data_IF_174168298123
#
_entry.id   IF_174168298123
#
_cell.length_a   1.000
_cell.length_b   1.000
_cell.length_c   1.000
_cell.angle_alpha   90.00
_cell.angle_beta   90.00
_cell.angle_gamma   90.00
#
_symmetry.space_group_name_H-M   'P 1'
#
loop_
_entity.id
_entity.type
_entity.pdbx_description
1 polymer ?
#
# COMPACT_ATOMS: atom_id res chain seq x y z
N UNK A 1 -31.07 -3.25 9.48
CA UNK A 1 -29.94 -1.49 10.82
C UNK A 1 -29.05 -1.00 9.87
N UNK A 2 -29.09 -0.20 9.71
CA UNK A 2 -27.79 0.55 9.40
C UNK A 2 -26.15 -0.14 10.10
N UNK A 3 -25.54 -0.26 9.43
CA UNK A 3 -24.26 -0.91 9.90
C UNK A 3 -22.90 0.53 10.07
N UNK A 4 -22.22 0.58 10.93
CA UNK A 4 -21.38 1.17 10.80
C UNK A 4 -20.42 0.82 10.29
N UNK A 5 -19.26 1.68 10.01
CA UNK A 5 -18.26 1.33 9.05
C UNK A 5 -17.68 0.30 9.28
N UNK A 6 -17.22 0.10 10.67
CA UNK A 6 -16.42 -0.90 11.20
C UNK A 6 -16.81 -2.10 10.88
N UNK A 7 -18.27 -2.36 11.27
CA UNK A 7 -19.20 -3.45 11.28
C UNK A 7 -19.49 -3.98 9.33
N UNK A 8 -19.53 -3.01 8.60
CA UNK A 8 -19.33 -2.87 7.48
C UNK A 8 -18.15 -3.63 6.70
N UNK A 9 -17.49 -3.10 6.98
CA UNK A 9 -15.99 -3.65 6.65
C UNK A 9 -16.14 -4.84 7.29
N UNK A 10 -15.62 -5.20 8.27
CA UNK A 10 -15.43 -6.86 8.71
C UNK A 10 -16.84 -7.98 8.64
N UNK A 11 -17.54 -7.67 7.98
CA UNK A 11 -19.15 -8.14 7.53
C UNK A 11 -18.43 -8.28 5.92
N UNK A 12 -18.36 -7.01 5.37
CA UNK A 12 -17.81 -7.32 3.92
C UNK A 12 -17.13 -8.77 3.59
N UNK A 13 -15.65 -8.57 4.24
CA UNK A 13 -14.60 -9.08 4.26
C UNK A 13 -14.59 -10.70 4.49
N UNK A 14 -15.76 -10.80 5.92
CA UNK A 14 -16.53 -12.22 6.17
C UNK A 14 -16.96 -12.59 5.12
N UNK A 15 -17.62 -11.73 4.04
CA UNK A 15 -18.63 -12.98 3.45
C UNK A 15 -20.07 -12.67 3.96
N UNK A 16 -20.30 -11.64 4.61
CA UNK A 16 -21.37 -11.68 5.78
C UNK A 16 -22.54 -10.51 5.26
N UNK A 17 -24.01 -10.58 5.35
CA UNK A 17 -24.56 -10.07 4.76
C UNK A 17 -24.28 -8.05 5.65
N UNK A 18 -24.10 -7.57 4.49
CA UNK A 18 -24.19 -6.19 4.38
C UNK A 18 -25.12 -5.41 4.38
N UNK A 19 -25.66 -4.10 4.73
CA UNK A 19 -26.66 -3.29 4.12
C UNK A 19 -26.08 -2.27 2.89
N UNK A 20 -24.80 -2.18 2.53
CA UNK A 20 -24.37 -1.65 1.08
C UNK A 20 -22.83 -2.25 0.95
N UNK A 21 -22.02 -1.89 0.15
CA UNK A 21 -20.65 -2.18 0.09
C UNK A 21 -19.89 -1.03 0.41
N UNK A 22 -18.80 -1.41 1.00
CA UNK A 22 -18.01 -0.34 1.23
C UNK A 22 -17.01 0.43 0.73
N UNK A 23 -17.93 1.58 0.64
CA UNK A 23 -17.47 2.99 -0.62
C UNK A 23 -15.77 3.35 -0.25
N UNK A 24 -15.10 3.14 -0.97
CA UNK A 24 -13.12 3.84 -0.91
C UNK A 24 -13.37 4.67 -2.65
N UNK A 25 -13.55 5.73 -2.34
CA UNK A 25 -13.63 6.18 -4.14
C UNK A 25 -12.16 6.06 -5.18
N UNK A 26 -11.11 6.22 -4.45
CA UNK A 26 -10.13 6.78 -5.22
C UNK A 26 -8.89 6.45 -4.29
N UNK A 27 -7.74 6.07 -4.74
CA UNK A 27 -6.25 7.05 -4.51
C UNK A 27 -6.16 8.43 -4.65
N UNK A 28 -5.63 8.94 -4.10
CA UNK A 28 -5.04 10.40 -4.22
C UNK A 28 -4.64 11.01 -5.79
N UNK A 29 -5.59 11.55 -6.06
CA UNK A 29 -5.07 12.25 -7.45
C UNK A 29 -3.89 12.91 -7.37
N UNK A 30 -2.69 12.85 -8.46
CA UNK A 30 -1.39 13.62 -9.05
C UNK A 30 -1.52 15.32 -8.01
N UNK A 31 -0.56 15.80 -7.98
CA UNK A 31 -0.51 17.27 -7.74
C UNK A 31 -0.97 18.07 -9.27
N UNK A 32 -0.32 17.65 -10.34
CA UNK A 32 -0.55 18.09 -11.69
C UNK A 32 -2.27 17.47 -12.26
N UNK A 33 -2.89 16.22 -11.92
CA UNK A 33 -4.26 16.15 -11.87
C UNK A 33 -5.15 17.50 -11.16
N UNK A 34 -4.77 17.92 -9.38
CA UNK A 34 -5.64 18.84 -9.25
C UNK A 34 -5.67 19.83 -9.36
N UNK A 35 -4.07 20.24 -10.36
CA UNK A 35 -4.23 21.78 -11.09
C UNK A 35 -4.79 22.05 -12.14
N UNK A 36 -4.97 20.63 -13.06
CA UNK A 36 -5.94 20.53 -13.97
C UNK A 36 -7.13 20.29 -13.35
N UNK A 37 -8.10 20.24 -12.40
CA UNK A 37 -8.96 19.91 -12.35
C UNK A 37 -9.50 21.28 -11.42
N UNK A 38 -8.82 22.23 -10.94
CA UNK A 38 -8.69 23.58 -10.55
C UNK A 38 -8.97 24.53 -11.50
N UNK A 39 -8.81 23.73 -12.71
CA UNK A 39 -9.24 25.00 -14.18
C UNK A 39 -10.41 24.13 -14.97
N UNK A 40 -10.96 22.98 -14.36
CA UNK A 40 -12.16 23.00 -14.35
C UNK A 40 -13.33 23.13 -13.53
N UNK A 41 -12.78 23.47 -12.73
CA UNK A 41 -14.46 24.13 -11.54
C UNK A 41 -13.82 22.90 -10.10
N UNK A 42 -12.91 22.50 -10.07
CA UNK A 42 -12.74 21.83 -8.82
C UNK A 42 -12.77 23.09 -7.63
N UNK A 43 -12.89 23.13 -6.75
CA UNK A 43 -12.21 23.74 -5.12
C UNK A 43 -12.13 22.70 -3.92
N UNK A 44 -11.06 23.25 -4.11
CA UNK A 44 -10.06 22.18 -2.72
C UNK A 44 -10.44 22.60 -1.34
N UNK A 45 -11.50 23.55 -1.52
CA UNK A 45 -12.08 24.34 -0.19
C UNK A 45 -13.38 22.76 0.30
N UNK A 46 -13.72 22.17 -0.76
CA UNK A 46 -15.47 21.58 -0.59
C UNK A 46 -14.54 19.82 -0.66
N UNK A 47 -15.71 19.15 -0.03
CA UNK A 47 -15.31 17.60 0.06
C UNK A 47 -15.75 17.36 -1.44
N UNK A 48 -14.81 16.24 -1.60
CA UNK A 48 -15.04 15.29 -3.28
C UNK A 48 -16.59 14.68 -2.42
N UNK A 49 -17.03 14.24 -3.64
CA UNK A 49 -18.51 13.49 -3.67
C UNK A 49 -18.31 12.51 -3.01
N UNK A 50 -19.20 12.09 -1.66
CA UNK A 50 -19.18 10.70 -1.61
C UNK A 50 -18.05 10.31 -0.29
N UNK A 51 -18.22 11.14 0.82
CA UNK A 51 -16.84 10.48 1.43
C UNK A 51 -16.58 8.94 1.57
N UNK A 52 -15.33 8.55 1.67
CA UNK A 52 -14.78 7.22 1.62
C UNK A 52 -15.47 6.94 3.19
N UNK A 53 -15.42 5.54 3.78
CA UNK A 53 -16.44 5.01 4.52
C UNK A 53 -15.04 5.20 5.84
N UNK A 54 -15.33 5.43 6.99
CA UNK A 54 -14.38 5.84 8.08
C UNK A 54 -13.23 5.23 7.62
N UNK A 55 -12.27 5.54 8.07
CA UNK A 55 -11.02 4.70 8.51
C UNK A 55 -9.77 5.07 9.23
N UNK A 56 -9.38 4.67 10.07
CA UNK A 56 -7.21 5.06 10.64
C UNK A 56 -6.21 4.11 10.27
N UNK A 57 -5.79 4.78 9.54
CA UNK A 57 -4.76 4.21 8.69
C UNK A 57 -3.34 5.43 8.84
N UNK A 58 -2.85 4.36 9.42
CA UNK A 58 -1.50 4.54 9.92
C UNK A 58 -0.39 4.05 8.80
N UNK A 59 0.77 4.56 8.60
CA UNK A 59 1.79 3.97 7.74
C UNK A 59 3.53 4.23 8.32
N UNK A 60 3.59 5.87 8.39
CA UNK A 60 4.80 6.39 8.92
C UNK A 60 5.54 5.88 9.91
N UNK A 61 4.79 5.08 10.77
CA UNK A 61 5.55 4.34 12.37
C UNK A 61 6.45 3.32 11.97
N UNK A 62 6.47 2.79 10.54
CA UNK A 62 7.76 1.98 9.73
C UNK A 62 8.73 2.38 9.60
N UNK A 63 8.85 3.61 9.19
CA UNK A 63 9.73 4.56 8.45
C UNK A 63 11.25 4.54 9.69
N UNK A 64 12.46 4.42 8.85
CA UNK A 64 13.73 4.83 9.69
C UNK A 64 13.37 5.70 10.68
N UNK A 65 13.72 5.51 12.06
CA UNK A 65 13.59 6.67 13.14
C UNK A 65 14.77 6.92 13.91
N UNK A 66 15.51 7.83 14.54
CA UNK A 66 15.46 8.94 13.47
C UNK A 66 15.47 9.56 12.15
N UNK A 67 14.62 9.88 11.86
CA UNK A 67 14.79 10.31 9.84
C UNK A 67 16.38 10.82 9.74
N UNK A 68 16.45 10.84 8.68
CA UNK A 68 17.81 11.69 8.11
C UNK A 68 17.52 12.82 7.94
N UNK A 69 18.35 13.75 8.12
CA UNK A 69 18.42 15.30 8.12
C UNK A 69 18.36 15.41 6.30
N UNK A 70 17.53 15.90 5.49
CA UNK A 70 17.48 16.76 4.36
C UNK A 70 18.96 17.67 3.99
N UNK A 71 19.32 17.09 2.90
CA UNK A 71 20.74 18.05 2.83
C UNK A 71 20.69 17.82 1.47
N UNK A 72 20.99 19.21 1.01
CA UNK A 72 21.70 19.29 -0.49
C UNK A 72 23.09 19.43 -0.72
N UNK A 73 23.22 18.39 -1.29
CA UNK A 73 24.70 17.99 -1.76
C UNK A 73 25.59 19.28 -3.10
N UNK A 74 24.45 19.38 -4.29
CA UNK A 74 24.55 20.02 -4.89
C UNK A 74 23.46 20.43 -6.14
N UNK A 75 23.48 21.70 -6.27
CA UNK A 75 22.35 21.93 -7.05
C UNK A 75 22.97 22.97 -8.22
N UNK A 76 22.50 23.09 -9.41
CA UNK A 76 22.42 23.64 -10.76
C UNK A 76 21.11 24.58 -10.82
N UNK A 77 21.27 25.12 -12.64
CA UNK A 77 20.12 25.97 -12.87
C UNK A 77 18.91 25.17 -12.91
N UNK A 78 18.77 23.35 -13.44
CA UNK A 78 17.88 22.38 -13.75
C UNK A 78 17.78 21.59 -13.26
N UNK A 79 18.70 21.07 -12.08
CA UNK A 79 18.55 20.01 -11.01
C UNK A 79 18.92 20.33 -9.49
N UNK A 80 18.27 19.46 -9.00
CA UNK A 80 18.72 19.71 -7.04
C UNK A 80 19.32 18.48 -6.99
N UNK A 81 20.25 17.96 -6.39
CA UNK A 81 20.91 16.73 -5.23
C UNK A 81 20.71 17.03 -3.54
N UNK A 82 20.26 15.96 -3.61
CA UNK A 82 19.86 15.99 -1.59
C UNK A 82 19.59 14.36 -1.36
N UNK A 83 19.99 14.59 -0.39
CA UNK A 83 19.70 13.07 1.03
C UNK A 83 18.46 13.54 1.06
N UNK A 84 17.21 12.25 0.93
CA UNK A 84 15.81 12.87 1.31
C UNK A 84 15.90 12.09 2.75
N UNK A 85 14.59 12.21 3.76
CA UNK A 85 14.43 11.60 4.92
C UNK A 85 14.52 10.53 4.89
N UNK A 86 14.95 9.34 3.97
CA UNK A 86 14.87 7.65 4.14
C UNK A 86 16.58 7.93 3.90
N UNK A 87 17.46 8.70 3.75
CA UNK A 87 18.93 8.71 3.35
C UNK A 87 19.46 8.19 2.32
N UNK A 88 18.59 8.47 1.33
CA UNK A 88 18.68 8.15 -0.20
C UNK A 88 19.12 9.72 -0.74
N UNK A 89 20.56 9.17 -1.67
CA UNK A 89 20.86 10.54 -2.51
C UNK A 89 19.93 10.53 -3.96
N UNK A 90 19.11 11.36 -3.87
CA UNK A 90 18.46 11.59 -5.18
C UNK A 90 18.76 13.07 -5.66
N UNK A 91 18.92 12.81 -7.21
CA UNK A 91 18.48 13.93 -8.20
C UNK A 91 17.03 14.09 -9.02
N UNK A 92 16.71 15.37 -8.29
CA UNK A 92 15.62 15.86 -9.46
C UNK A 92 15.82 17.04 -10.39
N UNK A 93 15.20 17.13 -11.18
CA UNK A 93 14.45 18.51 -11.90
C UNK A 93 13.73 19.63 -11.42
N UNK A 94 14.17 20.83 -11.25
CA UNK A 94 13.35 21.25 -10.60
C UNK A 94 11.74 22.22 -11.29
N UNK A 95 12.20 22.07 -12.97
CA UNK A 95 10.67 22.05 -13.16
C UNK A 95 9.85 20.73 -13.33
N UNK A 96 10.05 19.79 -12.35
CA UNK A 96 9.39 18.77 -12.81
C UNK A 96 9.24 17.95 -11.05
N UNK A 97 9.24 18.58 -10.19
CA UNK A 97 9.05 18.43 -8.92
C UNK A 97 8.30 17.10 -8.31
N UNK A 98 7.00 16.45 -8.82
CA UNK A 98 6.38 15.65 -8.36
C UNK A 98 5.81 14.87 -9.08
N UNK A 99 5.75 15.09 -10.43
CA UNK A 99 5.69 13.70 -11.19
C UNK A 99 6.65 13.14 -11.71
N UNK A 100 8.09 13.49 -11.85
CA UNK A 100 9.15 12.53 -12.31
C UNK A 100 9.61 12.07 -11.44
N UNK A 101 10.16 10.67 -11.81
CA UNK A 101 10.85 9.89 -11.00
C UNK A 101 11.89 10.64 -10.94
N UNK A 102 12.70 10.47 -9.38
CA UNK A 102 14.01 10.67 -8.93
C UNK A 102 15.05 9.95 -9.94
N UNK A 103 16.42 10.25 -10.32
CA UNK A 103 17.96 10.20 -10.18
C UNK A 103 17.98 9.59 -8.98
N UNK A 104 17.51 8.41 -8.55
CA UNK A 104 18.52 7.44 -7.41
C UNK A 104 20.19 7.42 -7.59
N UNK A 105 20.95 8.07 -6.62
CA UNK A 105 22.43 7.95 -6.93
C UNK A 105 22.51 6.72 -5.82
N UNK A 106 22.22 6.97 -4.45
CA UNK A 106 23.18 6.06 -3.79
C UNK A 106 21.66 6.01 -2.09
N UNK A 107 22.11 4.93 -1.95
CA UNK A 107 21.19 4.03 -1.31
C UNK A 107 21.87 3.92 0.18
N UNK A 108 20.80 4.21 1.46
CA UNK A 108 21.38 4.40 2.68
C UNK A 108 22.76 3.06 3.30
N UNK A 109 22.34 1.99 2.54
CA UNK A 109 23.17 0.75 3.03
C UNK A 109 24.09 0.08 1.64
N UNK A 110 25.37 0.82 1.79
CA UNK A 110 26.48 0.08 0.72
C UNK A 110 26.91 -1.46 1.09
N UNK A 111 27.14 -1.46 2.77
CA UNK A 111 27.69 -2.49 3.50
C UNK A 111 27.50 -3.12 4.37
N UNK A 112 27.90 -4.81 4.92
CA UNK A 112 26.70 -4.93 6.10
C UNK A 112 27.40 -4.65 7.15
N UNK A 113 28.01 -3.71 7.48
CA UNK A 113 28.68 -3.14 8.58
C UNK A 113 27.46 -1.66 8.68
N UNK A 114 27.28 -1.26 7.29
CA UNK A 114 26.75 0.04 7.39
C UNK A 114 24.78 -0.38 7.60
N UNK A 115 24.73 -1.67 6.95
CA UNK A 115 23.56 -2.12 7.49
C UNK A 115 23.15 -2.47 9.27
N UNK A 116 23.64 -2.73 9.90
CA UNK A 116 24.12 -3.30 11.33
C UNK A 116 24.21 -1.66 12.00
N UNK A 117 24.66 -0.77 11.50
CA UNK A 117 24.27 0.62 11.73
C UNK A 117 23.19 1.06 11.69
N UNK A 118 22.60 0.77 10.56
CA UNK A 118 21.89 1.67 10.09
C UNK A 118 20.40 1.06 11.19
N UNK A 119 20.21 -0.30 10.95
CA UNK A 119 19.65 -1.68 12.01
C UNK A 119 19.64 -0.98 13.26
N UNK A 120 21.02 -1.03 14.14
CA UNK A 120 20.75 -0.52 15.57
C UNK A 120 19.94 0.97 15.67
N UNK A 121 20.39 1.68 14.71
CA UNK A 121 20.15 3.26 14.88
C UNK A 121 18.46 3.53 14.85
N UNK A 122 17.87 2.89 13.44
CA UNK A 122 16.79 3.10 13.27
C UNK A 122 15.47 2.09 12.85
N UNK A 123 15.91 1.11 13.21
CA UNK A 123 14.97 0.65 13.02
C UNK A 123 14.26 -0.66 14.80
N UNK A 124 14.52 0.85 15.59
CA UNK A 124 14.30 0.38 17.29
C UNK A 124 12.64 0.56 17.14
N UNK A 125 11.71 -0.19 17.52
CA UNK A 125 10.40 -0.08 18.08
C UNK A 125 10.31 0.31 19.63
N UNK A 126 10.52 1.82 19.41
CA UNK A 126 10.76 2.45 20.33
C UNK A 126 8.92 3.49 20.23
N UNK A 127 7.44 3.29 20.57
CA UNK A 127 6.41 3.92 20.62
C UNK A 127 6.69 5.31 21.10
N UNK A 128 7.27 5.57 21.74
CA UNK A 128 7.02 7.27 22.08
C UNK A 128 8.08 7.97 21.00
N UNK A 129 9.15 7.83 20.60
CA UNK A 129 9.75 8.15 19.37
C UNK A 129 9.25 8.37 18.13
N UNK A 130 8.53 7.24 17.64
CA UNK A 130 7.31 6.97 16.39
C UNK A 130 6.25 7.13 16.42
N UNK A 131 5.53 7.64 17.67
CA UNK A 131 4.21 7.95 17.53
C UNK A 131 4.07 9.07 18.31
N UNK A 132 4.76 9.73 19.48
CA UNK A 132 4.67 10.81 20.32
C UNK A 132 4.84 10.10 21.75
N UNK A 133 4.84 11.44 22.56
CA UNK A 133 4.87 11.16 24.30
C UNK A 133 3.65 10.31 24.60
N UNK A 134 2.36 10.95 24.11
CA UNK A 134 1.29 10.65 24.28
C UNK A 134 1.03 9.34 23.61
N UNK A 135 1.56 8.12 23.22
CA UNK A 135 1.31 6.95 22.46
C UNK A 135 0.33 5.95 22.81
N UNK A 136 0.34 6.23 23.97
CA UNK A 136 -0.51 5.27 25.23
C UNK A 136 -2.21 5.77 24.69
N UNK A 137 -2.26 7.02 25.09
CA UNK A 137 -3.78 7.83 25.15
C UNK A 137 -4.01 7.49 23.57
N UNK A 138 -3.25 7.76 22.40
CA UNK A 138 -3.73 7.68 20.87
C UNK A 138 -3.64 6.45 20.88
N UNK A 139 -3.38 5.36 21.12
CA UNK A 139 -3.79 4.23 20.61
C UNK A 139 -4.83 3.65 21.27
N UNK A 140 -4.58 3.36 22.63
CA UNK A 140 -6.18 3.29 22.97
C UNK A 140 -7.36 4.24 22.71
N UNK A 141 -7.31 5.28 22.32
CA UNK A 141 -8.20 5.84 22.04
C UNK A 141 -9.37 5.23 21.00
N UNK A 142 -8.50 4.26 19.95
CA UNK A 142 -9.31 3.44 18.89
C UNK A 142 -9.52 2.61 19.49
N UNK A 143 -10.03 1.75 20.63
CA UNK A 143 -10.68 0.72 20.79
C UNK A 143 -11.99 0.61 20.96
N UNK A 144 -12.62 2.24 21.22
CA UNK A 144 -14.03 2.66 20.72
C UNK A 144 -14.54 3.24 19.45
N UNK A 145 -13.44 2.67 18.46
CA UNK A 145 -13.67 3.03 17.08
C UNK A 145 -15.00 2.34 16.21
N UNK A 146 -15.85 3.00 15.48
CA UNK A 146 -16.54 2.93 14.89
C UNK A 146 -16.36 2.80 13.37
N UNK A 147 -14.73 2.25 13.09
CA UNK A 147 -14.05 2.73 11.54
C UNK A 147 -13.19 1.73 11.86
N UNK A 148 -12.79 1.08 10.42
CA UNK A 148 -11.62 -0.27 10.37
C UNK A 148 -10.33 0.49 11.13
N UNK A 149 -9.05 0.13 11.65
CA UNK A 149 -8.02 0.54 12.09
C UNK A 149 -6.64 -0.15 11.13
N UNK A 150 -6.54 0.37 10.38
CA UNK A 150 -5.45 -0.27 8.93
C UNK A 150 -3.97 0.18 9.83
N UNK A 151 -3.02 -0.65 9.55
CA UNK A 151 -1.88 -0.48 9.66
C UNK A 151 -0.84 -0.65 8.28
N UNK A 152 -0.08 0.03 8.17
CA UNK A 152 0.31 -0.28 6.79
C UNK A 152 1.93 -0.22 7.12
N UNK A 153 2.93 -1.32 7.02
CA UNK A 153 4.34 -0.83 6.65
C UNK A 153 5.09 -0.41 6.26
N UNK A 154 4.11 -0.12 4.67
CA UNK A 154 4.78 0.90 4.10
C UNK A 154 5.56 -0.10 3.34
N UNK A 155 6.93 1.26 2.30
CA UNK A 155 7.66 0.60 1.31
C UNK A 155 8.81 0.25 2.63
N UNK A 156 8.99 0.14 3.99
CA UNK A 156 10.14 -0.39 4.94
C UNK A 156 9.01 -1.83 5.39
N UNK A 157 8.38 -1.91 5.56
CA UNK A 157 7.49 -2.93 5.65
C UNK A 157 7.69 -4.24 5.21
N UNK A 158 7.67 -4.48 3.26
CA UNK A 158 8.12 -5.21 2.73
C UNK A 158 9.27 -6.05 2.71
N UNK A 159 9.48 -7.33 2.26
CA UNK A 159 10.85 -8.12 2.60
C UNK A 159 11.48 -7.87 1.19
N UNK A 160 10.88 -7.75 -0.03
CA UNK A 160 11.65 -7.04 -1.15
C UNK A 160 12.00 -5.59 -0.89
N UNK A 161 10.59 -4.94 -1.05
CA UNK A 161 10.29 -3.74 -0.82
C UNK A 161 11.29 -2.75 0.17
N UNK A 162 11.50 -3.22 1.28
CA UNK A 162 12.17 -2.99 2.63
C UNK A 162 13.55 -2.63 2.48
N UNK A 163 14.41 -4.00 1.50
CA UNK A 163 15.47 -4.42 1.26
C UNK A 163 15.71 -3.04 -0.08
N UNK A 164 14.86 -3.30 -1.00
CA UNK A 164 15.00 -2.20 -1.97
C UNK A 164 15.54 -0.84 -1.50
N UNK A 165 14.16 -0.22 -0.59
CA UNK A 165 14.84 0.65 0.20
C UNK A 165 15.85 1.27 0.53
N UNK A 166 16.57 -0.03 0.68
CA UNK A 166 17.87 0.33 1.92
C UNK A 166 19.38 -0.01 0.85
N UNK A 167 19.09 -0.76 -0.42
CA UNK A 167 20.78 -0.90 -0.89
C UNK A 167 20.17 -0.55 -2.80
N UNK A 168 18.60 -0.31 -3.08
CA UNK A 168 18.55 -0.12 -4.29
C UNK A 168 18.18 -0.96 -4.91
N UNK A 169 17.09 -0.93 -5.91
CA UNK A 169 16.32 -2.28 -6.46
C UNK A 169 17.19 -3.37 -7.27
N UNK A 170 18.63 -2.48 -8.35
CA UNK A 170 19.23 -3.53 -8.75
C UNK A 170 20.27 -4.36 -7.90
N UNK A 171 20.90 -3.69 -7.07
CA UNK A 171 21.13 -4.44 -5.93
C UNK A 171 20.47 -5.35 -4.99
N UNK A 172 19.34 -4.93 -4.87
CA UNK A 172 18.07 -5.97 -4.20
C UNK A 172 17.71 -7.22 -5.14
N UNK A 173 17.89 -7.47 -6.57
CA UNK A 173 17.95 -8.33 -7.49
C UNK A 173 19.00 -9.50 -7.08
N UNK A 174 20.10 -8.37 -7.56
CA UNK A 174 21.55 -9.28 -7.19
C UNK A 174 22.07 -10.27 -5.70
N UNK A 175 21.52 -9.63 -4.85
CA UNK A 175 21.87 -9.97 -3.36
C UNK A 175 21.09 -11.23 -3.12
N UNK A 176 20.18 -11.89 -3.63
CA UNK A 176 19.94 -13.36 -4.05
C UNK A 176 20.62 -13.84 -4.67
N UNK A 177 21.87 -13.49 -5.52
CA UNK A 177 22.78 -14.75 -6.02
C UNK A 177 24.13 -14.79 -5.04
N UNK A 178 24.41 -13.04 -5.56
CA UNK A 178 25.70 -12.68 -4.74
C UNK A 178 25.93 -12.88 -3.12
N UNK A 179 25.11 -12.57 -2.07
CA UNK A 179 24.91 -12.57 -0.89
C UNK A 179 23.92 -13.21 -0.08
N UNK A 180 23.40 -14.03 -0.67
CA UNK A 180 22.17 -14.36 0.20
C UNK A 180 22.37 -14.88 1.50
N UNK A 181 23.39 -14.66 2.15
CA UNK A 181 23.44 -14.81 3.42
C UNK A 181 23.08 -12.98 4.08
N UNK A 182 23.28 -12.41 3.25
CA UNK A 182 23.12 -10.67 3.57
C UNK A 182 21.64 -10.57 3.82
N UNK A 183 21.21 -11.09 2.47
CA UNK A 183 19.95 -10.75 1.76
C UNK A 183 18.94 -11.99 3.41
N UNK A 184 19.28 -12.59 3.48
CA UNK A 184 18.64 -13.78 4.60
C UNK A 184 18.76 -12.22 6.15
N UNK A 185 19.72 -11.68 6.14
CA UNK A 185 19.94 -10.67 7.71
C UNK A 185 19.11 -9.34 7.77
N UNK A 186 19.18 -9.25 6.62
CA UNK A 186 17.55 -8.08 5.70
C UNK A 186 16.65 -8.20 6.27
N UNK A 187 16.07 -9.26 5.44
CA UNK A 187 14.65 -9.64 5.43
C UNK A 187 14.68 -10.13 6.81
N UNK A 188 14.94 -10.85 8.00
CA UNK A 188 14.85 -11.53 9.18
C UNK A 188 15.04 -10.32 10.22
N UNK A 189 15.85 -9.19 9.56
CA UNK A 189 15.92 -7.79 10.73
C UNK A 189 14.25 -7.08 10.24
N UNK A 190 13.81 -6.94 9.01
CA UNK A 190 12.36 -6.44 8.64
C UNK A 190 11.54 -7.48 9.86
N UNK A 191 11.73 -8.14 9.79
CA UNK A 191 10.43 -9.30 10.05
C UNK A 191 10.43 -9.40 11.86
N UNK A 192 11.41 -9.36 12.68
CA UNK A 192 12.04 -8.81 13.81
C UNK A 192 11.53 -7.55 14.36
N UNK A 193 11.51 -6.05 13.58
CA UNK A 193 11.52 -5.14 13.64
C UNK A 193 9.84 -4.97 13.51
N UNK A 194 8.89 -5.70 12.25
CA UNK A 194 7.58 -5.89 12.88
C UNK A 194 6.48 -6.04 13.67
N UNK A 195 7.66 -7.47 13.97
CA UNK A 195 6.69 -7.85 15.30
C UNK A 195 7.22 -7.33 16.60
N UNK A 196 8.31 -6.72 16.94
CA UNK A 196 8.58 -5.75 17.83
C UNK A 196 7.36 -4.62 17.56
N UNK A 197 7.07 -3.82 16.55
CA UNK A 197 6.42 -2.40 16.60
C UNK A 197 5.07 -3.07 17.39
N UNK A 198 4.44 -4.10 16.18
CA UNK A 198 2.81 -4.21 16.38
C UNK A 198 2.91 -5.19 17.72
N UNK A 199 3.72 -6.15 18.85
CA UNK A 199 3.97 -6.39 19.81
C UNK A 199 3.18 -5.30 20.77
N UNK A 200 4.25 -4.62 20.91
CA UNK A 200 4.24 -2.93 21.32
C UNK A 200 2.53 -2.49 21.21
N UNK A 201 1.82 -2.61 19.88
CA UNK A 201 0.87 -2.11 19.51
C UNK A 201 -0.35 -2.31 19.95
N UNK A 202 -0.38 -3.88 19.64
CA UNK A 202 -1.40 -4.50 20.01
C UNK A 202 -1.84 -4.76 21.09
N UNK A 203 -1.32 -3.99 22.73
CA UNK A 203 -0.98 -4.12 23.65
C UNK A 203 -2.46 -3.10 23.68
N UNK A 204 -2.47 -2.11 23.53
CA UNK A 204 -3.44 -0.95 23.62
C UNK A 204 -4.81 -0.89 22.80
N UNK A 205 -4.40 -0.96 21.23
CA UNK A 205 -6.14 -1.79 20.58
C UNK A 205 -5.63 -2.68 19.66
N UNK A 206 -7.09 -3.03 19.52
CA UNK A 206 -7.07 -4.34 18.25
C UNK A 206 -6.71 -3.45 16.98
N UNK A 207 -6.45 -4.77 15.55
CA UNK A 207 -6.31 -3.82 14.78
C UNK A 207 -7.02 -4.85 13.80
N UNK A 208 -7.22 -4.10 12.47
CA UNK A 208 -8.09 -5.01 11.70
C UNK A 208 -7.45 -5.18 10.32
N UNK A 209 -6.69 -4.55 9.93
CA UNK A 209 -5.95 -5.07 8.98
C UNK A 209 -4.89 -4.49 9.01
N UNK A 210 -3.56 -5.53 9.26
CA UNK A 210 -1.78 -4.85 9.13
C UNK A 210 -1.94 -5.11 7.21
N UNK A 211 -0.74 -4.40 6.92
CA UNK A 211 -0.52 -4.22 5.40
C UNK A 211 1.08 -3.90 5.34
N UNK A 212 1.46 -5.28 4.62
CA UNK A 212 2.89 -5.23 3.48
C UNK A 212 2.61 -4.29 2.43
N UNK A 213 4.36 -3.63 2.12
CA UNK A 213 4.19 -3.31 0.82
C UNK A 213 5.56 -3.47 0.32
N UNK A 214 5.74 -4.50 -1.20
CA UNK A 214 6.05 -4.69 -1.92
C UNK A 214 7.14 -4.16 -3.13
N UNK A 215 5.83 -3.74 -3.83
CA UNK A 215 6.16 -2.89 -5.33
C UNK A 215 7.50 -3.48 -6.04
N UNK A 216 6.91 -5.13 -6.21
CA UNK A 216 8.12 -5.97 -6.40
C UNK A 216 7.49 -6.38 -7.86
N UNK A 217 6.98 -6.01 -8.97
CA UNK A 217 6.75 -6.11 -10.01
C UNK A 217 6.69 -5.28 -11.18
N UNK A 218 7.28 -5.54 -12.13
CA UNK A 218 6.78 -4.61 -13.78
C UNK A 218 5.02 -5.12 -14.00
N UNK A 219 4.76 -4.77 -15.67
CA UNK A 219 3.80 -5.01 -16.26
C UNK A 219 4.27 -6.27 -16.69
N UNK A 220 4.94 -6.70 -16.65
CA UNK A 220 5.40 -7.87 -17.37
C UNK A 220 5.57 -9.13 -16.37
N UNK A 221 5.77 -9.07 -15.26
CA UNK A 221 5.89 -9.88 -14.06
C UNK A 221 6.71 -9.02 -12.98
N UNK A 222 7.24 -10.15 -12.00
CA UNK A 222 7.84 -10.18 -10.75
C UNK A 222 9.40 -9.57 -10.94
N UNK A 223 9.84 -9.22 -10.47
CA UNK A 223 11.38 -8.43 -10.14
C UNK A 223 12.23 -9.56 -10.05
N UNK A 224 11.50 -10.47 -9.29
CA UNK A 224 12.76 -12.02 -8.78
C UNK A 224 11.66 -12.66 -9.00
N UNK A 225 12.68 -13.55 -9.59
CA UNK A 225 11.51 -15.19 -9.73
C UNK A 225 10.87 -16.15 -9.04
N UNK A 226 9.77 -16.14 -8.98
CA UNK A 226 8.88 -16.35 -7.89
C UNK A 226 9.18 -17.70 -7.16
N UNK A 227 10.17 -18.54 -7.46
CA UNK A 227 10.34 -19.60 -6.83
C UNK A 227 11.30 -19.35 -6.04
N UNK A 228 12.28 -18.17 -6.58
CA UNK A 228 13.61 -17.27 -5.52
C UNK A 228 12.68 -16.64 -4.55
N UNK A 229 11.84 -15.94 -5.16
CA UNK A 229 11.13 -15.10 -4.03
C UNK A 229 10.60 -16.06 -2.93
N UNK A 230 9.92 -16.96 -3.25
CA UNK A 230 9.22 -17.97 -2.50
C UNK A 230 10.60 -18.92 -1.53
N UNK A 231 11.46 -18.52 -1.77
CA UNK A 231 12.87 -19.83 -0.51
C UNK A 231 13.09 -18.45 0.43
N UNK A 232 13.11 -17.05 -0.15
CA UNK A 232 13.19 -16.40 1.11
C UNK A 232 12.35 -15.40 1.79
N UNK A 233 11.31 -15.36 0.97
CA UNK A 233 10.57 -14.06 1.34
C UNK A 233 9.53 -14.99 2.30
N UNK A 234 8.78 -15.91 1.66
CA UNK A 234 7.75 -17.02 1.99
C UNK A 234 8.06 -17.43 3.61
N UNK A 235 9.28 -17.71 4.44
CA UNK A 235 9.09 -17.82 5.24
C UNK A 235 9.40 -17.00 6.30
N UNK A 236 9.38 -15.27 6.06
CA UNK A 236 9.53 -14.35 6.78
C UNK A 236 8.46 -13.95 6.95
N UNK A 237 7.46 -14.11 5.57
CA UNK A 237 5.99 -13.28 6.08
C UNK A 237 5.57 -14.56 6.94
N UNK A 238 5.29 -16.11 6.48
CA UNK A 238 4.71 -16.51 7.58
C UNK A 238 5.15 -16.49 9.12
N UNK A 239 6.32 -16.08 9.52
CA UNK A 239 6.33 -15.90 10.85
C UNK A 239 5.98 -14.56 11.14
N UNK A 240 6.06 -13.60 10.16
CA UNK A 240 4.92 -12.48 10.98
C UNK A 240 3.86 -12.68 11.20
N UNK A 241 3.20 -13.26 9.85
CA UNK A 241 1.34 -13.55 9.95
C UNK A 241 0.71 -14.57 10.61
N UNK A 242 1.99 -15.54 11.18
CA UNK A 242 1.47 -16.08 12.46
C UNK A 242 1.54 -15.74 13.77
N UNK A 243 2.68 -14.84 13.93
CA UNK A 243 2.43 -13.91 14.77
C UNK A 243 1.01 -12.97 15.05
N UNK A 244 0.89 -12.32 13.85
CA UNK A 244 -0.43 -11.00 14.19
C UNK A 244 -1.27 -11.75 14.22
N UNK A 245 -1.90 -12.67 13.28
CA UNK A 245 -2.87 -13.90 13.86
C UNK A 245 -3.34 -14.52 15.33
N UNK A 246 -2.20 -14.73 15.78
CA UNK A 246 -1.98 -14.60 17.60
C UNK A 246 -2.57 -13.96 18.01
N UNK A 247 -2.35 -12.81 17.81
CA UNK A 247 -2.82 -11.36 18.23
C UNK A 247 -4.16 -10.96 17.82
N UNK A 248 -4.88 -11.92 17.06
CA UNK A 248 -6.32 -11.21 16.55
C UNK A 248 -6.39 -10.67 15.44
N UNK A 249 -5.48 -10.48 14.59
CA UNK A 249 -5.35 -9.54 13.02
C UNK A 249 -5.88 -10.44 12.25
N UNK A 250 -6.69 -10.42 11.81
CA UNK A 250 -7.53 -11.46 11.11
C UNK A 250 -7.18 -10.95 9.22
N UNK A 251 -6.98 -9.65 9.23
CA UNK A 251 -6.45 -9.35 7.35
C UNK A 251 -5.67 -8.82 7.34
N UNK A 252 -4.72 -9.47 6.74
CA UNK A 252 -3.42 -8.99 6.47
C UNK A 252 -2.64 -8.79 4.41
N UNK A 253 -3.10 -7.40 4.78
CA UNK A 253 -2.80 -7.47 3.14
C UNK A 253 -1.50 -7.05 2.85
N UNK A 254 -1.89 -6.80 1.46
CA UNK A 254 -0.11 -6.67 0.83
C UNK A 254 -0.68 -5.83 -0.47
N UNK A 255 -0.13 -4.88 -0.77
CA UNK A 255 0.30 -3.30 -1.66
C UNK A 255 1.66 -3.81 -2.56
N UNK A 256 1.36 -3.89 -3.93
CA UNK A 256 2.16 -4.62 -4.81
C UNK A 256 1.87 -3.86 -6.50
N UNK A 257 2.17 -2.98 -6.87
CA UNK A 257 1.89 -2.94 -8.49
C UNK A 257 2.53 -3.60 -9.44
N UNK A 258 1.96 -3.85 -10.32
CA UNK A 258 2.82 -4.03 -11.82
C UNK A 258 1.76 -5.75 -11.69
N UNK A 259 2.36 -6.60 -12.42
CA UNK A 259 1.59 -7.79 -12.62
C UNK A 259 2.66 -8.87 -11.59
N UNK A 260 1.10 -9.18 -10.55
CA UNK A 260 1.72 -10.19 -9.61
C UNK A 260 0.93 -11.40 -9.67
N UNK A 261 0.34 -11.70 -10.85
CA UNK A 261 -0.76 -13.02 -10.57
C UNK A 261 0.75 -14.05 -10.41
N UNK A 262 1.56 -14.16 -11.14
CA UNK A 262 2.35 -15.59 -10.34
C UNK A 262 3.27 -15.83 -8.60
N UNK A 263 2.79 -14.51 -8.34
CA UNK A 263 3.32 -13.80 -6.73
C UNK A 263 1.97 -14.12 -5.84
N UNK A 264 0.88 -14.04 -6.30
CA UNK A 264 0.02 -14.60 -5.56
C UNK A 264 -0.46 -15.83 -4.94
N UNK A 265 0.34 -16.75 -5.54
CA UNK A 265 -0.10 -17.91 -4.36
C UNK A 265 1.02 -18.44 -3.38
N UNK A 266 2.29 -17.72 -3.45
CA UNK A 266 3.11 -17.16 -2.52
C UNK A 266 2.30 -16.69 -0.91
N UNK A 267 1.56 -15.90 -1.80
CA UNK A 267 1.31 -14.82 -0.87
C UNK A 267 0.18 -15.29 -0.22
N UNK A 268 -0.66 -16.12 -0.22
CA UNK A 268 -1.58 -17.04 0.23
C UNK A 268 -1.07 -18.11 1.18
N UNK A 269 0.02 -19.18 0.71
CA UNK A 269 0.25 -19.67 1.55
C UNK A 269 1.15 -18.88 2.86
N UNK A 270 1.81 -17.51 2.45
CA UNK A 270 2.04 -17.02 3.64
C UNK A 270 1.03 -16.87 4.43
N UNK A 271 0.04 -16.89 3.95
CA UNK A 271 -1.36 -16.55 4.90
C UNK A 271 -2.07 -14.50 4.84
N UNK A 272 -1.38 -14.39 3.50
CA UNK A 272 -2.12 -12.68 3.18
C UNK A 272 -3.12 -13.28 2.38
N UNK A 273 -4.06 -12.27 2.94
CA UNK A 273 -5.38 -12.79 2.60
C UNK A 273 -6.31 -11.51 1.99
N UNK A 274 -5.32 -10.14 1.65
CA UNK A 274 -5.87 -9.25 0.86
C UNK A 274 -5.10 -8.55 0.07
N UNK A 275 -5.41 -8.36 -0.97
CA UNK A 275 -4.24 -7.93 -2.37
C UNK A 275 -4.80 -6.42 -2.50
N UNK A 276 -3.93 -5.71 -2.97
CA UNK A 276 -3.72 -4.36 -3.35
C UNK A 276 -2.67 -3.60 -4.74
N UNK A 277 -3.26 -2.94 -5.36
CA UNK A 277 -4.19 -2.16 -5.77
C UNK A 277 -4.81 -3.00 -6.93
N UNK A 278 -4.03 -3.82 -7.63
CA UNK A 278 -4.60 -4.83 -8.74
C UNK A 278 -4.63 -4.02 -10.08
N UNK A 279 -3.19 -3.44 -10.63
CA UNK A 279 -2.66 -2.65 -11.82
C UNK A 279 -3.17 -3.17 -13.01
N UNK A 280 -4.36 -2.50 -13.23
CA UNK A 280 -5.07 -3.22 -14.75
C UNK A 280 -4.52 -3.13 -16.31
N UNK A 281 -3.83 -1.90 -16.21
CA UNK A 281 -2.58 -1.37 -17.31
C UNK A 281 -1.23 -2.55 -17.35
N UNK A 282 -1.57 -3.34 -16.21
CA UNK A 282 0.05 -4.50 -15.70
C UNK A 282 -0.75 -5.73 -16.35
N UNK A 283 -2.15 -5.91 -16.86
CA UNK A 283 -2.41 -7.20 -16.96
C UNK A 283 -3.46 -7.84 -15.78
N UNK A 284 -3.46 -6.72 -14.67
CA UNK A 284 -4.63 -7.40 -13.52
C UNK A 284 -5.85 -7.57 -13.89
N UNK A 285 -6.38 -8.56 -13.88
CA UNK A 285 -8.22 -8.58 -13.31
C UNK A 285 -8.59 -9.01 -12.43
N UNK A 286 -9.05 -8.45 -11.23
CA UNK A 286 -10.01 -9.14 -10.36
C UNK A 286 -10.67 -10.00 -10.51
N UNK A 287 -12.05 -9.79 -11.61
CA UNK A 287 -12.93 -10.68 -11.75
C UNK A 287 -11.75 -12.62 -12.16
N UNK A 288 -11.09 -12.69 -13.17
CA UNK A 288 -9.89 -13.36 -13.19
C UNK A 288 -9.52 -13.78 -11.86
N UNK A 289 -9.11 -13.01 -10.88
CA UNK A 289 -8.43 -13.23 -9.93
C UNK A 289 -9.63 -14.23 -8.49
N UNK A 290 -10.41 -13.58 -8.83
CA UNK A 290 -11.08 -14.05 -8.15
C UNK A 290 -11.74 -15.42 -8.46
N UNK A 291 -11.96 -15.84 -9.25
CA UNK A 291 -12.39 -17.26 -10.42
C UNK A 291 -11.19 -17.91 -10.22
N UNK A 292 -9.82 -17.50 -10.10
CA UNK A 292 -8.85 -18.57 -10.01
C UNK A 292 -8.44 -19.19 -8.48
N UNK A 293 -8.72 -17.57 -7.51
CA UNK A 293 -7.94 -17.85 -6.27
C UNK A 293 -9.51 -18.12 -5.37
N UNK A 294 -10.48 -17.94 -5.75
CA UNK A 294 -11.53 -17.88 -4.63
C UNK A 294 -11.38 -16.81 -3.45
N UNK A 295 -12.36 -17.03 -2.48
CA UNK A 295 -12.74 -16.57 -1.45
C UNK A 295 -11.82 -16.37 -0.26
N UNK A 296 -10.64 -17.04 -0.45
CA UNK A 296 -9.39 -16.78 0.50
C UNK A 296 -8.62 -15.55 0.19
N UNK A 297 -8.63 -15.12 -0.96
CA UNK A 297 -8.10 -13.99 -1.34
C UNK A 297 -9.45 -12.71 -1.23
N UNK A 298 -9.18 -11.71 -0.67
CA UNK A 298 -10.29 -10.46 -0.33
C UNK A 298 -8.92 -9.30 -1.38
N UNK A 299 -10.20 -8.58 -2.43
CA UNK A 299 -9.29 -7.39 -3.06
C UNK A 299 -9.85 -6.34 -2.77
N UNK A 300 -9.23 -5.24 -3.16
CA UNK A 300 -9.21 -3.91 -3.30
C UNK A 300 -8.78 -3.50 -4.40
N UNK A 301 -9.30 -2.55 -5.13
CA UNK A 301 -8.63 -1.79 -5.98
C UNK A 301 -9.38 -2.72 -7.61
N UNK A 302 -8.76 -2.41 -8.67
CA UNK A 302 -9.02 -2.98 -10.10
C UNK A 302 -10.06 -2.25 -11.00
N UNK A 303 -9.99 -1.38 -10.41
CA UNK A 303 -11.14 -0.41 -11.23
C UNK A 303 -9.88 0.17 -12.43
N UNK A 304 -9.83 0.49 -13.58
CA UNK A 304 -8.95 0.28 -14.96
C UNK A 304 -9.19 2.51 -14.69
N UNK A 305 -8.56 2.75 -13.97
CA UNK A 305 -7.87 4.76 -14.04
C UNK A 305 -8.38 5.27 -15.56
N UNK A 306 -7.80 4.29 -16.66
CA UNK A 306 -7.65 5.02 -17.94
C UNK A 306 -9.19 4.98 -18.45
N UNK A 307 -10.29 4.16 -18.08
CA UNK A 307 -11.41 4.41 -18.17
C UNK A 307 -12.39 6.15 -18.02
N UNK A 308 -11.72 6.45 -17.08
CA UNK A 308 -11.91 7.81 -16.53
C UNK A 308 -11.23 9.03 -17.52
N UNK A 309 -10.37 8.67 -18.22
CA UNK A 309 -10.11 9.17 -19.51
C UNK A 309 -10.62 9.11 -20.73
N UNK A 310 -10.99 8.56 -20.94
CA UNK A 310 -11.66 8.22 -21.95
C UNK A 310 -13.30 8.74 -21.99
N UNK A 311 -14.26 8.17 -21.39
CA UNK A 311 -15.72 8.36 -21.75
C UNK A 311 -16.25 7.79 -20.88
N UNK A 312 -17.68 8.10 -20.59
CA UNK A 312 -18.61 8.03 -19.52
C UNK A 312 -19.04 6.50 -19.37
N UNK A 313 -18.92 5.96 -21.07
CA UNK A 313 -19.45 4.40 -21.40
C UNK A 313 -18.22 3.66 -20.87
N UNK A 314 -17.28 3.59 -21.44
CA UNK A 314 -15.68 2.74 -20.47
C UNK A 314 -15.99 3.23 -18.59
N UNK A 315 -16.13 4.40 -18.33
CA UNK A 315 -16.62 4.22 -16.96
C UNK A 315 -17.69 3.02 -16.46
N UNK A 316 -18.63 2.96 -16.89
CA UNK A 316 -19.79 2.49 -16.85
C UNK A 316 -19.37 0.99 -17.29
N UNK A 317 -18.67 0.76 -18.66
CA UNK A 317 -18.28 -0.95 -18.43
C UNK A 317 -17.34 -1.26 -17.55
N UNK A 318 -16.33 -0.53 -16.87
CA UNK A 318 -15.57 -0.81 -15.90
C UNK A 318 -16.66 -1.77 -14.64
N UNK A 319 -17.10 -0.51 -13.85
CA UNK A 319 -17.88 -0.86 -13.16
C UNK A 319 -18.99 -1.65 -13.57
N UNK A 320 -19.91 -2.49 -14.37
CA UNK A 320 -20.35 -3.18 -14.41
C UNK A 320 -19.34 -4.83 -15.09
N UNK A 321 -18.21 -4.63 -14.87
CA UNK A 321 -17.18 -5.53 -15.57
C UNK A 321 -17.09 -5.75 -13.73
N UNK A 322 -17.25 -5.07 -12.40
CA UNK A 322 -16.47 -5.68 -11.15
C UNK A 322 -17.99 -5.51 -10.56
N UNK A 323 -19.07 -5.31 -10.89
CA UNK A 323 -20.72 -5.51 -10.06
C UNK A 323 -20.91 -6.84 -9.77
N UNK A 324 -20.40 -8.05 -10.35
CA UNK A 324 -20.89 -9.34 -9.45
C UNK A 324 -19.13 -9.54 -8.90
N UNK A 325 -18.16 -8.72 -8.04
CA UNK A 325 -17.57 -9.00 -7.42
C UNK A 325 -18.03 -8.17 -5.89
N UNK A 326 -18.97 -7.36 -6.30
CA UNK A 326 -19.60 -5.88 -5.23
C UNK A 326 -20.34 -6.84 -4.40
N UNK A 327 -21.42 -7.60 -5.72
CA UNK A 327 -22.48 -8.29 -4.60
C UNK A 327 -22.20 -9.46 -4.23
N UNK A 328 -21.12 -10.02 -4.45
CA UNK A 328 -20.59 -11.21 -3.71
C UNK A 328 -19.84 -10.88 -2.26
N UNK A 329 -18.96 -9.82 -2.08
CA UNK A 329 -18.25 -9.73 -1.31
C UNK A 329 -17.49 -9.97 -1.24
N UNK A 330 -16.60 -9.37 0.16
CA UNK A 330 -14.77 -9.35 0.08
C UNK A 330 -14.12 -8.71 -1.12
N UNK A 331 -14.47 -7.63 -1.36
CA UNK A 331 -14.13 -6.66 -2.71
C UNK A 331 -14.43 -5.67 -2.25
N UNK A 332 -13.10 -4.70 -2.29
CA UNK A 332 -13.86 -3.43 -1.99
C UNK A 332 -13.12 -2.56 -3.15
N UNK A 333 -14.34 -2.11 -4.05
CA UNK A 333 -14.54 -1.55 -5.54
C UNK A 333 -13.44 -0.13 -5.53
N UNK A 334 -12.57 0.24 -6.36
CA UNK A 334 -11.42 1.70 -6.28
C UNK A 334 -10.63 1.25 -7.09
N UNK A 335 -10.28 2.29 -7.56
CA UNK A 335 -9.53 2.67 -8.97
C UNK A 335 -7.99 2.12 -8.51
N UNK A 336 -7.63 1.14 -9.99
CA UNK A 336 -6.60 0.32 -9.41
C UNK A 336 -4.80 0.80 -8.95
N UNK A 337 -4.94 2.49 -9.12
CA UNK A 337 -3.76 3.34 -8.99
C UNK A 337 -4.53 5.29 -8.81
N UNK A 338 -3.41 5.68 -8.09
CA UNK A 338 -3.91 7.37 -8.52
C UNK A 338 -4.30 7.67 -9.45
N UNK A 339 -4.96 9.11 -9.28
CA UNK A 339 -5.70 9.69 -10.44
C UNK A 339 -5.06 10.56 -11.46
N UNK A 340 -4.34 10.31 -12.76
CA UNK A 340 -3.25 10.55 -13.36
C UNK A 340 -3.99 11.48 -14.12
N UNK A 341 -3.10 13.16 -14.53
CA UNK A 341 -3.82 14.27 -15.28
C UNK A 341 -4.09 14.32 -16.49
N UNK A 342 -4.44 12.95 -16.84
CA UNK A 342 -5.65 13.22 -18.36
C UNK A 342 -6.56 12.49 -17.95
N UNK A 343 -6.99 12.36 -16.92
CA UNK A 343 -8.35 12.49 -16.29
C UNK A 343 -9.44 13.97 -15.94
N UNK A 344 -10.36 13.92 -16.88
CA UNK A 344 -11.50 15.06 -16.64
C UNK A 344 -12.10 15.17 -15.28
N UNK A 345 -12.04 15.99 -14.95
CA UNK A 345 -12.77 16.40 -13.51
C UNK A 345 -13.97 16.14 -13.89
N UNK A 346 -15.34 16.14 -14.87
CA UNK A 346 -16.23 15.88 -14.65
C UNK A 346 -16.75 14.60 -15.07
N UNK A 347 -15.49 13.57 -15.83
CA UNK A 347 -15.45 11.92 -15.73
C UNK A 347 -14.99 11.65 -14.28
N UNK A 348 -14.08 12.30 -13.59
CA UNK A 348 -14.44 11.80 -11.88
C UNK A 348 -15.27 11.45 -11.07
N UNK A 349 -16.29 13.15 -11.11
CA UNK A 349 -17.44 13.30 -10.51
C UNK A 349 -18.37 12.39 -11.25
N UNK A 350 -18.61 11.66 -12.34
CA UNK A 350 -19.49 11.03 -12.93
C UNK A 350 -19.19 9.13 -12.31
N UNK A 351 -17.73 9.40 -12.18
CA UNK A 351 -17.35 7.71 -12.23
C UNK A 351 -17.57 7.58 -9.99
N UNK A 352 -17.55 8.97 -9.86
CA UNK A 352 -17.88 9.11 -8.13
C UNK A 352 -19.47 8.51 -7.28
N UNK A 353 -20.42 9.30 -8.85
CA UNK A 353 -22.04 8.88 -8.62
C UNK A 353 -22.17 7.60 -8.83
N UNK A 354 -21.62 6.75 -9.96
CA UNK A 354 -21.83 5.73 -10.23
C UNK A 354 -20.87 4.64 -9.62
N UNK A 355 -20.08 4.35 -8.78
CA UNK A 355 -19.40 3.91 -7.68
C UNK A 355 -20.73 4.08 -6.69
N UNK A 356 -20.73 5.10 -6.26
CA UNK A 356 -22.18 5.49 -5.27
C UNK A 356 -23.16 4.32 -5.69
N UNK A 357 -23.51 4.43 -6.70
CA UNK A 357 -24.81 4.08 -6.84
C UNK A 357 -24.79 2.43 -6.81
N UNK A 358 -23.60 1.97 -7.55
CA UNK A 358 -22.94 0.80 -7.25
C UNK A 358 -23.12 0.11 -5.96
N UNK A 359 -22.42 0.35 -4.97
CA UNK A 359 -21.68 0.30 -3.86
C UNK A 359 -23.34 0.13 -2.74
N UNK A 360 -24.13 1.15 -3.38
CA UNK A 360 -25.96 0.89 -2.36
C UNK A 360 -26.55 -0.19 -3.15
N UNK A 361 -26.38 -0.49 -4.91
CA UNK A 361 -27.20 -1.71 -5.04
C UNK A 361 -27.34 -3.10 -4.58
N UNK A 362 -26.86 -3.56 -3.19
CA UNK A 362 -26.91 -4.33 -2.43
C UNK A 362 -28.10 -5.04 -1.94
#
# INVERSE_FOLDING_TARGET
MSLNDLQRFRNLFAYEKVDRCVYWGAPAPWAETLERWKKEGYDPTKPLPHPDDGRIVHSTWFFPHPPFERKIIAEDEDTITYINHEGIVMRERKDFPDSSMPQFIRFPVETREEFRQFRKERFRANLEERIGPNYREILSSYQDRDCPLIIIADRWGGFFGGVRAMVGVERACLLFYDDPAFLEEMMDSIADFLIEMMDKIVQYTDVDVFGFWEDMAYKTGPLVGPELYRKFALPRYKRVVDFLRSKGVKYISLDSDGNIYSLIPIWLDAGINVLYPFEVQAGMDVVKVRKEFGKELRMWGGIDKRALAQSREAIDAELRRVEPLVKEGGYIPCLDHSIPPDVPYDNYLYYAEKLWELVNSL
#
